data_IF_398517237350
#
_entry.id   IF_398517237350
#
_cell.length_a   1.000
_cell.length_b   1.000
_cell.length_c   1.000
_cell.angle_alpha   90.00
_cell.angle_beta   90.00
_cell.angle_gamma   90.00
#
_symmetry.space_group_name_H-M   'P 1'
#
loop_
_entity.id
_entity.type
_entity.pdbx_description
1 polymer ?
#
# COMPACT_ATOMS: atom_id res chain seq x y z
N UNK A 1 -3.23 -8.44 11.94
CA UNK A 1 -2.33 -7.12 12.04
C UNK A 1 -1.73 -6.70 10.76
N UNK A 2 -2.98 -6.75 10.48
CA UNK A 2 -2.91 -5.83 8.68
C UNK A 2 -3.67 -4.05 8.85
N UNK A 3 -4.56 -4.08 9.98
CA UNK A 3 -5.32 -3.02 10.48
C UNK A 3 -4.17 -2.10 11.01
N UNK A 4 -4.48 -0.71 10.30
CA UNK A 4 -3.67 0.15 10.47
C UNK A 4 -2.66 0.40 10.07
N UNK A 5 -1.89 -0.65 8.58
CA UNK A 5 -0.51 -0.36 8.60
C UNK A 5 0.03 0.63 8.30
N UNK A 6 -0.74 1.64 7.73
CA UNK A 6 -0.61 3.45 7.08
C UNK A 6 0.10 4.17 8.63
N UNK A 7 -0.22 3.37 9.32
CA UNK A 7 0.01 4.32 10.75
C UNK A 7 1.35 3.74 11.10
N UNK A 8 1.79 2.53 11.35
CA UNK A 8 3.06 2.15 11.56
C UNK A 8 4.35 1.37 10.67
N UNK A 9 3.15 1.18 9.50
CA UNK A 9 4.20 0.07 8.22
C UNK A 9 5.24 1.16 8.08
N UNK A 10 5.42 2.41 8.72
CA UNK A 10 7.29 3.03 8.58
C UNK A 10 8.38 3.19 9.61
N UNK A 11 7.51 1.96 10.38
CA UNK A 11 8.62 1.93 11.86
C UNK A 11 9.53 1.34 11.36
N UNK A 12 10.58 1.09 12.05
CA UNK A 12 12.30 -0.15 12.22
C UNK A 12 11.63 -1.56 11.59
N UNK A 13 12.34 -2.25 10.92
CA UNK A 13 12.55 -3.20 10.37
C UNK A 13 12.23 -4.36 11.40
N UNK A 14 13.56 -4.12 12.37
CA UNK A 14 13.19 -5.12 13.89
C UNK A 14 11.43 -5.40 14.26
N UNK A 15 10.85 -4.10 14.43
CA UNK A 15 9.33 -3.99 14.80
C UNK A 15 9.09 -4.93 14.28
N UNK A 16 9.01 -4.52 12.38
CA UNK A 16 7.97 -5.34 11.78
C UNK A 16 8.27 -6.83 11.74
N UNK A 17 9.61 -6.93 11.55
CA UNK A 17 9.82 -8.34 11.70
C UNK A 17 9.39 -9.02 12.88
N UNK A 18 9.45 -8.49 14.34
CA UNK A 18 8.58 -9.18 15.92
C UNK A 18 7.07 -9.51 15.13
N UNK A 19 6.67 -8.37 14.75
CA UNK A 19 5.21 -8.27 14.66
C UNK A 19 4.93 -9.62 13.68
N UNK A 20 5.37 -10.06 12.89
CA UNK A 20 6.00 -11.34 11.62
C UNK A 20 6.01 -12.30 12.71
N UNK A 21 6.85 -12.69 13.87
CA UNK A 21 7.24 -13.47 14.56
C UNK A 21 5.93 -13.79 15.50
N UNK A 22 4.84 -12.74 15.80
CA UNK A 22 3.62 -13.43 16.53
C UNK A 22 3.20 -13.90 15.35
N UNK A 23 2.76 -13.28 14.16
CA UNK A 23 1.56 -13.87 13.68
C UNK A 23 2.65 -15.25 13.53
N UNK A 24 3.56 -15.61 13.01
CA UNK A 24 4.01 -17.35 12.91
C UNK A 24 3.78 -18.19 13.83
N UNK A 25 4.01 -17.50 15.57
CA UNK A 25 3.56 -17.85 16.59
C UNK A 25 1.95 -18.42 16.63
N UNK A 26 1.13 -17.48 16.64
CA UNK A 26 -0.12 -17.79 16.16
C UNK A 26 -0.34 -18.54 15.51
N UNK A 27 -0.08 -18.57 13.98
CA UNK A 27 -0.52 -19.92 13.55
C UNK A 27 -0.06 -21.02 13.67
N UNK A 28 1.40 -21.53 14.12
CA UNK A 28 1.46 -22.18 14.70
C UNK A 28 0.62 -23.17 16.37
N UNK A 29 0.29 -22.39 16.77
CA UNK A 29 -0.81 -22.09 17.99
C UNK A 29 -1.79 -22.70 17.71
N UNK A 30 -2.51 -22.45 16.91
CA UNK A 30 -3.86 -22.43 16.23
C UNK A 30 -3.52 -24.13 15.50
N UNK A 31 -2.60 -24.59 15.16
CA UNK A 31 -2.61 -26.14 14.38
C UNK A 31 -3.31 -26.15 13.15
N UNK A 32 -4.07 -25.37 12.46
CA UNK A 32 -4.81 -25.36 11.46
C UNK A 32 -4.13 -25.85 9.76
N UNK A 33 -4.04 -26.83 9.77
CA UNK A 33 -3.58 -27.22 8.25
C UNK A 33 -3.99 -26.56 7.33
N UNK A 34 -5.19 -26.14 6.90
CA UNK A 34 -5.85 -25.85 6.33
C UNK A 34 -5.21 -24.19 6.37
N UNK A 35 -4.79 -23.02 7.18
CA UNK A 35 -4.05 -22.16 7.39
C UNK A 35 -2.57 -22.70 6.61
N UNK A 36 -1.94 -23.50 6.81
CA UNK A 36 -0.57 -23.75 6.66
C UNK A 36 -0.22 -24.36 5.40
N UNK A 37 -1.64 -25.17 4.71
CA UNK A 37 -1.83 -25.36 3.22
C UNK A 37 -2.10 -24.70 2.34
N UNK A 38 -2.69 -23.57 2.43
CA UNK A 38 -3.34 -22.55 2.13
C UNK A 38 -2.60 -21.24 2.36
N UNK A 39 -1.87 -21.84 1.75
CA UNK A 39 -0.32 -20.65 1.14
C UNK A 39 -0.04 -19.32 1.76
N UNK A 40 -0.68 -18.73 3.07
CA UNK A 40 -1.25 -17.38 3.36
C UNK A 40 -0.25 -16.44 3.13
N UNK A 41 -0.29 -15.78 2.03
CA UNK A 41 0.88 -14.38 1.75
C UNK A 41 1.62 -13.90 3.28
N UNK A 42 2.68 -13.70 2.88
CA UNK A 42 3.03 -12.99 4.05
C UNK A 42 2.63 -11.67 4.31
N UNK A 43 2.99 -11.19 5.59
CA UNK A 43 2.17 -10.64 6.71
C UNK A 43 2.47 -8.87 6.18
N UNK A 44 3.90 -9.29 5.38
CA UNK A 44 4.37 -7.61 4.32
C UNK A 44 3.45 -7.65 3.44
N UNK A 45 3.50 -8.79 2.37
CA UNK A 45 2.19 -8.27 1.52
C UNK A 45 1.38 -8.08 1.89
N UNK A 46 0.40 -8.92 2.53
CA UNK A 46 -0.53 -8.06 3.44
C UNK A 46 -0.89 -6.49 3.44
N UNK A 47 0.33 -6.06 4.29
CA UNK A 47 0.23 -4.56 4.83
C UNK A 47 -0.04 -4.21 3.42
N UNK A 48 1.01 -4.19 2.57
CA UNK A 48 1.52 -3.61 1.52
C UNK A 48 -0.05 -3.39 0.49
N UNK A 49 -0.62 -4.41 0.37
CA UNK A 49 -2.02 -4.58 0.06
C UNK A 49 -3.09 -3.67 0.48
N UNK A 50 -3.04 -3.51 1.52
CA UNK A 50 -3.96 -2.83 2.84
C UNK A 50 -3.89 -1.42 2.40
N UNK A 51 -2.40 -1.01 2.40
CA UNK A 51 -1.58 0.50 2.54
C UNK A 51 -1.85 1.03 0.86
N UNK A 52 -2.25 0.15 -0.45
CA UNK A 52 -2.01 0.56 -1.34
C UNK A 52 -3.67 0.60 -1.70
N UNK A 53 -4.66 -0.06 -1.10
CA UNK A 53 -5.96 -0.17 -1.12
C UNK A 53 -6.50 1.16 -0.10
N UNK A 54 -5.83 1.98 0.47
CA UNK A 54 -6.62 2.96 1.44
C UNK A 54 -5.62 3.62 0.38
N UNK A 55 -4.35 4.13 -0.16
CA UNK A 55 -3.90 4.65 -1.07
C UNK A 55 -4.96 4.87 -2.68
N UNK A 56 -5.57 3.74 -2.87
CA UNK A 56 -6.50 3.65 -3.85
C UNK A 56 -7.82 4.61 -3.37
N UNK A 57 -8.48 4.38 -2.49
CA UNK A 57 -9.62 5.29 -2.12
C UNK A 57 -8.86 6.94 -1.62
N UNK A 58 -7.89 6.93 -1.26
CA UNK A 58 -7.43 8.63 -0.88
C UNK A 58 -7.91 9.31 -2.90
N UNK A 59 -6.88 8.82 -3.56
CA UNK A 59 -6.50 8.75 -4.86
C UNK A 59 -8.34 9.26 -5.58
N UNK A 60 -8.66 8.48 -5.49
CA UNK A 60 -10.37 8.58 -6.00
C UNK A 60 -11.18 9.44 -5.45
N UNK A 61 -10.75 9.94 -4.13
CA UNK A 61 -11.72 10.57 -2.93
C UNK A 61 -12.99 10.03 -2.50
N UNK A 62 -13.06 8.65 -2.60
CA UNK A 62 -13.66 7.46 -1.80
C UNK A 62 -13.31 6.94 -0.48
N UNK A 63 -12.88 8.46 0.37
CA UNK A 63 -12.17 8.11 1.63
C UNK A 63 -13.25 8.96 2.54
N UNK A 64 -12.91 8.50 3.85
CA UNK A 64 -13.83 8.66 5.20
C UNK A 64 -13.67 10.57 5.09
N UNK A 65 -14.20 11.12 5.14
CA UNK A 65 -14.61 13.03 4.97
C UNK A 65 -13.54 13.17 6.00
N UNK A 66 -13.07 12.95 7.42
CA UNK A 66 -12.63 13.36 8.18
C UNK A 66 -10.48 12.97 7.75
N UNK A 67 -10.66 12.10 6.68
CA UNK A 67 -9.26 11.80 5.88
C UNK A 67 -9.10 12.55 4.66
N UNK A 68 -10.36 12.81 4.06
CA UNK A 68 -10.41 13.81 3.15
C UNK A 68 -9.97 15.07 3.72
N UNK A 69 -10.02 16.04 4.60
CA UNK A 69 -9.70 16.72 5.40
C UNK A 69 -8.12 17.28 5.53
N UNK A 70 -7.88 16.03 5.57
CA UNK A 70 -6.51 15.81 6.43
C UNK A 70 -5.49 15.74 5.23
N UNK A 71 -6.41 15.08 3.93
CA UNK A 71 -5.43 14.76 3.37
C UNK A 71 -5.42 16.40 2.17
N UNK A 72 -4.20 16.74 1.61
CA UNK A 72 -4.31 18.09 0.99
C UNK A 72 -5.00 17.78 -0.36
N UNK A 73 -5.86 18.63 -0.63
CA UNK A 73 -6.89 18.37 -1.70
C UNK A 73 -5.72 17.66 -3.19
N UNK A 74 -4.73 17.98 -3.40
CA UNK A 74 -3.78 17.57 -3.92
C UNK A 74 -2.42 17.03 -3.81
N UNK A 75 -2.09 15.34 -3.18
CA UNK A 75 -0.83 15.45 -3.11
C UNK A 75 -0.37 14.86 -4.18
N UNK A 76 -0.81 14.99 -5.29
CA UNK A 76 -0.67 13.97 -6.41
C UNK A 76 -0.46 14.92 -7.46
N UNK A 77 0.72 15.92 -7.70
CA UNK A 77 0.91 16.80 -8.38
C UNK A 77 1.55 15.44 -10.32
N UNK A 78 0.34 15.84 -11.20
CA UNK A 78 0.67 14.71 -12.04
C UNK A 78 2.20 15.51 -13.12
N UNK A 79 3.25 14.72 -12.64
CA UNK A 79 4.38 15.40 -13.19
C UNK A 79 4.27 15.98 -14.32
N UNK A 80 4.05 17.35 -14.32
CA UNK A 80 4.38 17.66 -16.20
C UNK A 80 6.07 17.85 -16.92
N UNK A 81 6.53 16.78 -16.50
CA UNK A 81 7.54 16.54 -17.44
C UNK A 81 7.78 16.03 -19.00
N UNK A 82 8.28 16.91 -20.06
CA UNK A 82 8.07 16.28 -21.24
C UNK A 82 8.41 14.55 -21.59
N UNK A 83 7.57 13.87 -21.00
CA UNK A 83 7.63 12.38 -20.87
C UNK A 83 6.17 11.73 -20.50
N UNK A 84 5.51 12.65 -20.75
CA UNK A 84 4.09 12.29 -20.34
C UNK A 84 3.75 10.77 -20.44
N UNK A 85 4.22 10.73 -22.04
CA UNK A 85 3.48 9.42 -22.84
C UNK A 85 4.52 7.86 -21.84
N UNK A 86 5.86 7.96 -21.34
CA UNK A 86 6.16 7.44 -20.61
C UNK A 86 5.90 6.73 -19.71
N UNK A 87 4.53 7.47 -18.74
CA UNK A 87 3.82 7.10 -17.85
C UNK A 87 2.18 6.62 -17.35
N UNK A 88 2.44 5.94 -16.73
CA UNK A 88 0.71 5.64 -16.82
C UNK A 88 -0.04 6.48 -16.09
N UNK A 89 -0.95 6.37 -16.64
CA UNK A 89 -1.95 7.62 -15.81
C UNK A 89 -2.58 8.02 -14.54
N UNK A 90 -2.07 6.91 -14.17
CA UNK A 90 -2.64 6.79 -12.29
C UNK A 90 -1.25 7.35 -11.71
N UNK A 91 0.31 7.91 -12.38
CA UNK A 91 1.18 7.95 -11.57
C UNK A 91 1.22 9.13 -11.09
N UNK A 92 1.64 9.09 -9.40
CA UNK A 92 1.55 10.51 -8.40
C UNK A 92 2.90 11.06 -8.95
N UNK A 93 3.24 12.04 -8.23
CA UNK A 93 4.48 12.72 -7.98
C UNK A 93 4.78 12.85 -6.46
N UNK A 94 6.18 12.52 -6.03
CA UNK A 94 6.65 12.20 -4.65
C UNK A 94 7.40 13.17 -4.78
N UNK A 95 7.13 14.27 -3.46
CA UNK A 95 7.79 15.18 -3.41
C UNK A 95 9.46 15.06 -2.99
N UNK A 96 9.86 15.57 -3.20
CA UNK A 96 11.75 15.68 -2.98
C UNK A 96 12.14 15.62 -0.87
N UNK A 97 12.22 14.79 -0.87
CA UNK A 97 12.41 14.85 1.05
C UNK A 97 13.75 14.30 1.21
N UNK A 98 14.31 15.25 2.09
CA UNK A 98 15.78 14.91 2.79
C UNK A 98 16.08 13.52 4.00
N UNK A 99 15.55 13.62 4.51
CA UNK A 99 15.25 12.58 5.64
C UNK A 99 14.69 11.50 5.66
N UNK A 100 15.58 10.21 6.22
CA UNK A 100 14.47 8.68 6.18
C UNK A 100 13.44 8.69 6.56
N UNK A 101 13.59 9.70 7.87
CA UNK A 101 11.91 9.65 8.92
C UNK A 101 10.85 10.54 7.49
N UNK A 102 11.39 11.27 6.63
CA UNK A 102 10.07 11.51 5.52
C UNK A 102 9.70 10.39 4.63
N UNK A 103 10.66 9.36 4.58
CA UNK A 103 10.84 8.94 3.68
C UNK A 103 9.47 7.32 3.50
N UNK A 104 9.41 7.54 5.15
CA UNK A 104 9.22 6.33 5.15
C UNK A 104 7.58 6.47 5.92
N UNK A 105 7.18 7.66 5.95
CA UNK A 105 5.58 8.00 6.26
C UNK A 105 4.56 7.89 4.98
N UNK A 106 3.61 7.19 5.27
CA UNK A 106 2.59 6.62 4.34
C UNK A 106 2.95 7.12 3.09
N UNK A 107 2.24 8.42 2.74
CA UNK A 107 2.41 9.21 1.36
C UNK A 107 3.32 8.85 0.56
N UNK A 108 4.41 9.02 1.17
CA UNK A 108 5.82 9.06 0.28
C UNK A 108 6.13 7.52 0.60
N UNK A 109 6.23 6.63 0.99
CA UNK A 109 6.16 5.14 1.26
C UNK A 109 5.28 4.51 -0.21
N UNK A 110 3.81 4.82 0.16
CA UNK A 110 3.05 3.76 -0.22
C UNK A 110 2.62 4.50 -1.70
N UNK A 111 3.21 5.70 -2.49
CA UNK A 111 3.55 6.79 -3.98
C UNK A 111 4.17 6.19 -4.23
N UNK A 112 5.67 5.73 -3.76
CA UNK A 112 6.75 4.70 -4.56
C UNK A 112 6.20 3.41 -4.73
N UNK A 113 5.37 2.75 -3.68
CA UNK A 113 4.83 1.64 -4.32
C UNK A 113 3.76 1.43 -5.32
N UNK A 114 3.17 2.62 -5.39
CA UNK A 114 1.62 2.77 -6.26
C UNK A 114 2.49 2.93 -8.16
N UNK A 115 3.89 3.73 -7.83
CA UNK A 115 4.30 4.18 -9.32
C UNK A 115 4.56 2.41 -10.27
N UNK A 116 5.43 1.65 -8.76
CA UNK A 116 5.76 0.29 -9.43
C UNK A 116 4.72 -0.38 -9.69
N UNK A 117 3.24 -0.38 -9.06
CA UNK A 117 2.99 -1.20 -9.95
C UNK A 117 2.49 -1.29 -11.33
N UNK A 118 2.20 -1.96 -12.35
CA UNK A 118 1.60 -1.74 -13.57
C UNK A 118 0.07 -1.53 -13.76
N UNK A 119 0.02 -0.73 -15.00
CA UNK A 119 -1.60 -0.20 -15.06
C UNK A 119 -2.52 -0.85 -15.14
N UNK A 120 -2.17 -2.17 -15.27
CA UNK A 120 -3.50 -3.25 -15.95
C UNK A 120 -3.81 -3.70 -14.41
N UNK A 121 -3.29 -3.13 -13.33
CA UNK A 121 -4.05 -3.31 -11.76
C UNK A 121 -5.40 -2.15 -11.42
N UNK A 122 -5.52 -1.41 -11.87
CA UNK A 122 -6.14 -0.35 -12.13
C UNK A 122 -7.73 -0.55 -12.92
N UNK A 123 -8.98 -1.04 -11.96
CA UNK A 123 -10.24 -1.07 -13.29
C UNK A 123 -10.41 0.21 -13.45
N UNK A 124 -11.15 0.48 -14.42
CA UNK A 124 -11.96 1.58 -14.98
C UNK A 124 -13.78 1.09 -15.33
N UNK A 125 -14.34 1.27 -14.50
CA UNK A 125 -14.32 2.27 -13.65
C UNK A 125 -13.61 1.89 -11.80
N UNK A 126 -13.97 2.40 -10.89
CA UNK A 126 -13.41 2.20 -9.42
C UNK A 126 -13.87 1.42 -8.96
N UNK A 127 -13.51 0.57 -8.72
CA UNK A 127 -13.91 -0.98 -7.73
C UNK A 127 -12.78 -1.19 -7.19
N UNK A 128 -13.13 -1.21 -5.92
CA UNK A 128 -12.21 -1.72 -4.65
C UNK A 128 -11.43 -2.94 -4.28
N UNK A 129 -13.01 -3.92 -4.25
CA UNK A 129 -12.58 -5.10 -4.45
C UNK A 129 -11.76 -5.95 -5.63
N UNK A 130 -11.91 -5.51 -7.16
CA UNK A 130 -10.98 -5.30 -8.23
C UNK A 130 -10.16 -5.41 -7.68
N UNK A 131 -9.34 -4.27 -7.64
CA UNK A 131 -8.25 -3.46 -7.28
C UNK A 131 -7.64 -4.54 -6.25
N UNK A 132 -8.03 -4.61 -5.10
CA UNK A 132 -7.46 -5.53 -4.23
C UNK A 132 -7.23 -6.58 -4.31
N UNK A 133 -7.79 -7.59 -5.36
CA UNK A 133 -7.71 -8.58 -5.83
C UNK A 133 -6.42 -8.57 -7.08
N UNK A 134 -6.51 -8.01 -7.67
CA UNK A 134 -5.33 -7.58 -8.91
C UNK A 134 -4.18 -6.93 -7.81
N UNK A 135 -4.36 -6.61 -7.41
CA UNK A 135 -2.84 -6.02 -6.29
C UNK A 135 -2.25 -6.66 -5.76
N UNK A 136 -3.65 -7.86 -5.15
CA UNK A 136 -2.36 -9.11 -4.20
C UNK A 136 -1.80 -9.84 -4.88
N UNK A 137 -1.81 -10.09 -6.18
CA UNK A 137 -0.74 -10.96 -7.14
C UNK A 137 0.37 -10.35 -7.84
N UNK A 138 0.25 -8.93 -7.45
CA UNK A 138 1.53 -8.05 -7.87
C UNK A 138 2.39 -7.01 -6.91
N UNK A 139 1.97 -7.36 -5.64
CA UNK A 139 2.30 -5.91 -4.84
C UNK A 139 3.76 -6.53 -4.20
N UNK A 140 4.20 -5.67 -4.22
CA UNK A 140 5.68 -6.08 -3.54
C UNK A 140 6.11 -6.77 -2.25
N UNK A 141 6.50 -7.98 -2.07
CA UNK A 141 6.93 -8.96 -0.84
C UNK A 141 7.71 -8.10 -0.26
#
# INVERSE_FOLDING_TARGET
MEYCSHLWGGSAKYQLEALDSVVRRASRIIGDKSLTQAKLQSLQHRRNVACLSVFYRIYFGECAQELHNIVLPSPFYHRTARHRERWHHYVVDIPSTRTKRFLSTFLIRTAKMWIAIPPTVFPAPYYLSTFKAKVGKCAPT
#
